data_IF_065801185937
#
_entry.id   IF_065801185937
#
_cell.length_a   1.000
_cell.length_b   1.000
_cell.length_c   1.000
_cell.angle_alpha   90.00
_cell.angle_beta   90.00
_cell.angle_gamma   90.00
#
_symmetry.space_group_name_H-M   'P 1'
#
loop_
_entity.id
_entity.type
_entity.pdbx_description
1 polymer ?
#
# COMPACT_ATOMS: atom_id res chain seq x y z
N UNK A 1 7.38 -2.09 -24.63
CA UNK A 1 7.03 -1.35 -23.79
C UNK A 1 8.36 -1.13 -22.49
N UNK A 2 9.12 -2.47 -22.42
CA UNK A 2 9.90 -2.25 -21.52
C UNK A 2 10.97 -1.62 -21.99
N UNK A 3 11.26 -1.70 -23.30
CA UNK A 3 12.73 -1.17 -23.75
C UNK A 3 12.38 -0.14 -23.71
N UNK A 4 11.79 0.89 -23.77
CA UNK A 4 11.09 2.43 -24.06
C UNK A 4 11.81 2.33 -22.70
N UNK A 5 10.86 2.04 -21.63
CA UNK A 5 10.75 2.05 -19.96
C UNK A 5 12.39 2.44 -19.69
N UNK A 6 13.00 1.16 -20.33
CA UNK A 6 14.24 1.22 -19.96
C UNK A 6 15.84 1.96 -20.32
N UNK A 7 15.31 2.32 -21.54
CA UNK A 7 15.83 3.62 -22.44
C UNK A 7 15.51 4.95 -21.26
N UNK A 8 14.27 4.77 -21.12
CA UNK A 8 14.00 6.57 -20.45
C UNK A 8 15.02 6.18 -19.00
N UNK A 9 14.98 4.89 -17.90
CA UNK A 9 15.88 5.04 -16.56
C UNK A 9 17.07 5.23 -17.03
N UNK A 10 17.87 5.08 -18.26
CA UNK A 10 19.32 4.57 -18.73
C UNK A 10 19.58 6.79 -18.82
N UNK A 11 18.62 7.17 -19.97
CA UNK A 11 18.58 8.46 -20.04
C UNK A 11 18.81 9.55 -19.30
N UNK A 12 17.70 9.45 -17.58
CA UNK A 12 18.20 9.99 -16.55
C UNK A 12 19.07 9.66 -15.92
N UNK A 13 20.14 8.35 -16.00
CA UNK A 13 21.47 8.38 -15.02
C UNK A 13 20.57 7.29 -14.23
N UNK A 14 20.19 6.54 -14.09
CA UNK A 14 19.51 5.02 -13.61
C UNK A 14 20.17 3.91 -14.10
N UNK A 15 20.03 2.77 -13.28
CA UNK A 15 20.45 1.47 -14.05
C UNK A 15 18.85 0.50 -13.69
N UNK A 16 18.26 0.24 -15.12
CA UNK A 16 16.92 -0.52 -14.92
C UNK A 16 17.29 -2.11 -14.71
N UNK A 17 18.37 -2.46 -13.94
CA UNK A 17 18.27 -3.64 -13.72
C UNK A 17 19.04 -3.93 -12.15
N UNK A 18 19.29 -2.34 -11.66
CA UNK A 18 19.95 -1.84 -10.35
C UNK A 18 18.87 -2.95 -9.35
N UNK A 19 18.71 -3.40 -7.93
CA UNK A 19 18.45 -3.96 -6.91
C UNK A 19 17.33 -3.34 -6.63
N UNK A 20 16.29 -2.83 -6.36
CA UNK A 20 15.28 -1.88 -5.65
C UNK A 20 15.83 -2.05 -3.90
N UNK A 21 15.89 -0.75 -3.44
CA UNK A 21 15.88 -0.50 -2.03
C UNK A 21 14.85 -1.89 -1.25
N UNK A 22 15.18 -2.22 -0.15
CA UNK A 22 14.44 -3.42 0.35
C UNK A 22 14.08 -3.20 1.93
N UNK A 23 13.01 -2.75 2.36
CA UNK A 23 13.22 -2.26 3.95
C UNK A 23 13.75 -3.57 4.87
N UNK A 24 14.44 -3.06 5.91
CA UNK A 24 14.91 -4.14 7.05
C UNK A 24 13.69 -4.97 7.36
N UNK A 25 12.66 -4.48 8.22
CA UNK A 25 11.81 -4.53 8.78
C UNK A 25 10.36 -4.69 8.23
N UNK A 26 9.64 -6.07 8.35
CA UNK A 26 8.03 -5.93 7.94
C UNK A 26 7.30 -6.88 9.24
N UNK A 27 6.39 -6.09 8.85
CA UNK A 27 4.77 -6.26 9.58
C UNK A 27 3.50 -6.78 8.54
N UNK A 28 3.26 -8.10 9.45
CA UNK A 28 2.26 -8.26 8.58
C UNK A 28 0.67 -8.28 9.41
N UNK A 29 -0.29 -7.08 8.88
CA UNK A 29 -1.50 -7.11 9.66
C UNK A 29 -2.41 -8.22 9.07
N UNK A 30 -2.98 -9.38 10.04
CA UNK A 30 -4.29 -10.34 9.67
C UNK A 30 -5.02 -10.28 9.45
N UNK A 31 -5.83 -10.59 8.78
CA UNK A 31 -7.84 -10.28 8.61
C UNK A 31 -7.99 -11.24 10.20
N UNK A 32 -8.49 -10.38 10.93
CA UNK A 32 -9.48 -10.60 12.37
C UNK A 32 -10.96 -12.19 11.57
N UNK A 33 -11.15 -11.57 10.77
CA UNK A 33 -12.54 -12.16 9.99
C UNK A 33 -12.10 -12.93 9.00
N UNK A 34 -13.29 -13.75 8.16
CA UNK A 34 -13.22 -14.06 6.94
C UNK A 34 -14.40 -13.60 5.69
N UNK A 35 -14.43 -12.89 4.93
CA UNK A 35 -15.57 -12.36 4.28
C UNK A 35 -14.75 -12.03 3.08
N UNK A 36 -15.89 -10.93 2.05
CA UNK A 36 -15.11 -9.97 1.20
C UNK A 36 -15.06 -8.75 1.31
N UNK A 37 -13.73 -8.59 0.88
CA UNK A 37 -13.44 -7.04 1.24
C UNK A 37 -14.54 -6.37 0.47
N UNK A 38 -15.12 -5.54 0.87
CA UNK A 38 -16.30 -4.86 0.83
C UNK A 38 -15.49 -3.48 0.99
N UNK A 39 -15.17 -2.62 1.41
CA UNK A 39 -14.65 -1.19 0.80
C UNK A 39 -13.04 -1.32 1.40
N UNK A 40 -12.12 -0.13 1.71
CA UNK A 40 -10.96 0.17 1.58
C UNK A 40 -10.21 1.37 1.32
N UNK A 41 -10.29 2.26 2.65
CA UNK A 41 -10.18 3.77 2.98
C UNK A 41 -8.74 4.09 2.64
N UNK A 42 -8.37 4.36 1.31
CA UNK A 42 -6.79 4.93 0.41
C UNK A 42 -6.01 5.68 1.31
N UNK A 43 -7.53 7.17 1.96
CA UNK A 43 -6.32 8.17 3.27
C UNK A 43 -5.79 7.53 4.01
N UNK A 44 -6.31 6.40 5.04
CA UNK A 44 -5.72 5.75 6.05
C UNK A 44 -4.72 4.70 5.81
N UNK A 45 -4.81 4.10 4.71
CA UNK A 45 -3.70 3.00 3.76
C UNK A 45 -2.35 4.18 4.06
N UNK A 46 -2.49 5.47 3.08
CA UNK A 46 -1.46 6.35 2.76
C UNK A 46 -0.85 7.09 4.00
N UNK A 47 -1.85 7.58 4.81
CA UNK A 47 -1.19 7.94 6.22
C UNK A 47 -0.29 7.33 6.71
N UNK A 48 -1.01 5.80 6.49
CA UNK A 48 -0.13 4.60 7.47
C UNK A 48 1.55 4.22 6.49
N UNK A 49 1.84 4.50 4.99
CA UNK A 49 3.00 4.55 4.42
C UNK A 49 3.22 5.59 4.79
N UNK A 50 2.94 6.52 4.51
CA UNK A 50 3.65 8.46 5.34
C UNK A 50 4.44 8.21 6.79
N UNK A 51 3.74 7.33 7.92
CA UNK A 51 3.88 7.07 9.08
C UNK A 51 5.19 6.46 9.41
N UNK A 52 4.90 4.84 7.92
CA UNK A 52 6.40 4.38 7.88
C UNK A 52 7.69 4.67 7.40
N UNK A 53 7.75 5.98 7.12
CA UNK A 53 8.76 6.96 6.48
C UNK A 53 8.98 6.83 4.60
N UNK A 54 7.75 6.66 4.22
CA UNK A 54 7.41 6.48 2.47
C UNK A 54 7.14 8.02 1.85
N UNK A 55 7.06 8.66 2.82
CA UNK A 55 7.09 10.39 2.73
C UNK A 55 7.72 11.38 3.57
N UNK A 56 7.33 12.42 2.79
CA UNK A 56 8.08 13.89 3.79
C UNK A 56 6.97 14.62 4.52
N UNK A 57 6.93 15.05 6.07
CA UNK A 57 6.80 15.99 6.89
C UNK A 57 6.82 17.36 6.22
N UNK A 58 7.77 17.46 5.81
CA UNK A 58 8.22 18.88 5.37
C UNK A 58 8.97 18.85 3.92
N UNK A 59 9.73 19.77 3.46
CA UNK A 59 10.06 20.08 2.07
C UNK A 59 11.89 19.78 3.01
N UNK A 60 12.51 18.89 1.91
CA UNK A 60 13.90 18.23 2.14
C UNK A 60 14.51 16.83 3.08
N UNK A 61 13.48 16.83 3.67
CA UNK A 61 13.49 15.38 4.27
C UNK A 61 13.60 14.40 3.20
N UNK A 62 14.37 13.37 4.39
CA UNK A 62 14.73 11.64 3.24
C UNK A 62 13.57 11.09 2.97
N UNK A 63 13.00 10.49 2.65
CA UNK A 63 12.11 9.30 2.47
C UNK A 63 13.31 8.17 2.50
N UNK A 64 12.65 7.17 3.23
CA UNK A 64 12.99 5.73 2.85
C UNK A 64 12.49 4.70 1.57
N UNK A 65 13.10 4.72 1.06
CA UNK A 65 12.07 4.07 -0.55
C UNK A 65 12.12 3.06 -0.52
N UNK A 66 12.71 1.92 0.47
CA UNK A 66 11.82 0.38 0.63
C UNK A 66 11.15 0.41 1.82
N UNK A 67 10.34 1.54 2.26
CA UNK A 67 8.90 1.71 3.17
C UNK A 67 7.68 1.96 2.48
N UNK A 68 6.87 1.39 3.05
CA UNK A 68 5.03 1.72 2.33
C UNK A 68 4.38 0.19 2.81
N UNK A 69 3.43 0.65 2.29
CA UNK A 69 2.07 -0.97 2.39
C UNK A 69 2.01 -1.50 1.28
N UNK A 70 2.79 -2.78 1.01
CA UNK A 70 2.09 -3.86 0.34
C UNK A 70 0.42 -3.94 0.91
N UNK A 71 -0.45 -4.46 -0.26
CA UNK A 71 -1.93 -4.63 -0.10
C UNK A 71 -2.04 -6.05 -1.27
N UNK A 72 -2.79 -6.76 0.30
CA UNK A 72 -2.86 -8.48 -0.41
C UNK A 72 -3.94 -8.27 -0.63
N UNK A 73 -5.05 -7.92 -0.45
CA UNK A 73 -6.89 -7.95 -1.30
C UNK A 73 -7.25 -6.87 -1.26
N UNK A 74 -7.85 -6.77 -2.77
CA UNK A 74 -8.84 -5.47 -2.93
C UNK A 74 -10.21 -5.61 -2.56
N UNK A 75 -10.81 -4.52 -2.46
CA UNK A 75 -12.60 -4.35 -2.55
C UNK A 75 -12.98 -5.60 -3.97
N UNK A 76 -13.64 -6.39 -3.94
CA UNK A 76 -14.34 -7.61 -4.31
C UNK A 76 -13.80 -8.56 -4.17
N UNK A 77 -12.74 -9.08 -3.56
CA UNK A 77 -11.68 -9.95 -3.39
C UNK A 77 -12.21 -11.22 -2.23
N UNK A 78 -12.47 -12.13 -1.84
CA UNK A 78 -12.45 -13.33 -0.36
C UNK A 78 -10.66 -13.20 0.44
N UNK A 79 -11.19 -13.26 1.36
CA UNK A 79 -10.11 -13.23 2.36
C UNK A 79 -10.60 -13.82 3.96
N UNK A 80 -9.60 -14.93 4.22
CA UNK A 80 -9.82 -15.58 5.37
C UNK A 80 -9.36 -15.04 6.48
N UNK A 81 -10.19 -15.56 7.76
CA UNK A 81 -9.52 -15.17 9.33
C UNK A 81 -7.69 -15.83 8.96
N UNK A 82 -7.00 -14.68 9.49
CA UNK A 82 -5.13 -14.73 9.71
C UNK A 82 -4.77 -14.73 8.37
N UNK A 83 -5.49 -14.45 6.70
CA UNK A 83 -4.58 -14.27 6.18
C UNK A 83 -3.95 -12.83 6.00
N UNK A 84 -3.13 -12.69 5.63
CA UNK A 84 -2.57 -11.32 5.22
C UNK A 84 -3.25 -10.43 4.45
N UNK A 85 -3.64 -8.89 5.38
CA UNK A 85 -3.96 -8.24 4.24
C UNK A 85 -3.59 -7.13 3.74
N UNK A 86 -2.22 -7.19 4.67
CA UNK A 86 -1.17 -5.97 4.56
C UNK A 86 -0.05 -6.56 4.80
N UNK A 87 0.72 -5.84 4.17
CA UNK A 87 2.37 -6.22 4.38
C UNK A 87 3.08 -5.00 4.90
N UNK A 88 3.44 -4.32 5.96
CA UNK A 88 4.02 -2.98 6.13
C UNK A 88 5.80 -3.08 6.26
N UNK A 89 5.93 -2.51 5.66
CA UNK A 89 7.40 -2.06 5.28
C UNK A 89 8.20 -0.98 5.84
N UNK A 90 9.42 -1.27 6.74
CA UNK A 90 10.28 0.01 7.17
C UNK A 90 11.65 -0.23 7.83
N UNK A 91 12.41 0.68 7.71
CA UNK A 91 13.50 0.15 8.34
C UNK A 91 13.73 0.94 9.69
N UNK A 92 12.58 1.43 10.00
CA UNK A 92 12.73 1.80 11.74
C UNK A 92 11.63 1.37 11.97
N UNK A 93 11.77 0.05 13.18
CA UNK A 93 10.56 -0.77 13.32
C UNK A 93 9.32 0.24 14.58
N UNK A 94 10.16 0.84 15.35
CA UNK A 94 9.24 1.56 16.35
C UNK A 94 8.38 2.69 15.60
N UNK A 95 8.51 2.79 14.06
CA UNK A 95 7.32 3.22 13.12
C UNK A 95 6.20 2.37 13.43
N UNK A 96 5.69 0.86 13.45
CA UNK A 96 4.77 0.26 13.20
C UNK A 96 3.80 0.34 13.99
N UNK A 97 3.45 1.04 15.37
CA UNK A 97 2.85 1.22 16.09
C UNK A 97 2.06 2.44 15.58
N UNK A 98 2.40 3.41 15.15
CA UNK A 98 1.63 4.77 14.92
C UNK A 98 1.07 4.28 13.18
N UNK A 99 1.71 3.32 12.71
CA UNK A 99 1.03 3.24 11.03
C UNK A 99 0.19 1.99 11.36
N UNK A 100 -0.20 1.60 12.41
CA UNK A 100 -1.25 0.22 12.81
C UNK A 100 -2.45 1.10 13.45
N UNK A 101 -2.09 1.98 14.11
CA UNK A 101 -3.27 2.95 14.51
C UNK A 101 -3.85 3.88 13.00
N UNK A 102 -3.39 4.25 12.23
CA UNK A 102 -3.91 4.92 10.80
C UNK A 102 -4.48 3.63 9.96
N UNK A 103 -4.12 2.40 9.95
CA UNK A 103 -4.26 1.79 9.27
C UNK A 103 -5.70 0.49 9.91
N UNK A 104 -5.65 1.13 11.02
CA UNK A 104 -7.01 0.24 12.05
C UNK A 104 -8.22 1.12 11.15
N UNK A 105 -9.17 0.00 11.08
CA UNK A 105 -10.14 -0.05 10.29
C UNK A 105 -10.46 0.67 8.75
N UNK A 106 -9.17 0.70 8.53
CA UNK A 106 -8.84 0.66 6.67
C UNK A 106 -10.21 -0.18 5.71
N UNK A 107 -10.18 -1.01 6.60
CA UNK A 107 -10.75 -2.58 5.15
C UNK A 107 -12.45 -2.71 6.34
N UNK A 108 -13.46 -3.09 5.35
CA UNK A 108 -14.15 -3.28 6.00
C UNK A 108 -14.88 -4.78 5.60
N UNK A 109 -14.91 -5.37 6.02
CA UNK A 109 -15.18 -7.04 5.40
C UNK A 109 -16.65 -7.45 5.60
N UNK A 110 -17.56 -8.07 4.39
CA UNK A 110 -18.78 -8.05 4.36
C UNK A 110 -18.89 -10.06 4.41
N UNK A 111 -20.08 -10.08 5.41
CA UNK A 111 -20.10 -11.69 5.42
C UNK A 111 -21.02 -12.12 4.08
N UNK A 112 -21.99 -11.41 3.66
CA UNK A 112 -22.77 -12.03 2.64
C UNK A 112 -22.69 -11.68 1.18
N UNK A 113 -21.30 -10.88 1.49
CA UNK A 113 -20.64 -10.70 -0.29
C UNK A 113 -20.80 -9.69 -0.79
N UNK A 114 -21.29 -8.59 -0.19
CA UNK A 114 -21.97 -7.66 0.00
C UNK A 114 -20.42 -6.40 -0.64
N UNK A 115 -20.74 -5.43 -1.58
CA UNK A 115 -19.68 -4.54 -2.01
C UNK A 115 -19.72 -3.34 -2.03
N UNK A 116 -19.12 -2.39 -1.56
CA UNK A 116 -19.52 -0.87 -1.32
C UNK A 116 -19.53 -0.08 -2.69
N UNK A 117 -20.68 0.55 -3.22
CA UNK A 117 -20.59 1.02 -4.38
C UNK A 117 -18.97 1.92 -4.91
N UNK A 118 -18.80 1.96 -5.65
CA UNK A 118 -18.05 2.61 -5.89
C UNK A 118 -17.66 3.00 -7.52
N UNK A 119 -17.17 4.24 -8.03
CA UNK A 119 -17.20 4.80 -9.29
C UNK A 119 -16.60 3.87 -10.03
N UNK A 120 -16.83 3.96 -11.34
CA UNK A 120 -15.93 3.35 -12.37
C UNK A 120 -14.30 3.84 -12.07
N UNK A 121 -13.72 3.27 -12.77
CA UNK A 121 -12.18 3.50 -12.44
C UNK A 121 -11.57 4.66 -12.94
N UNK A 122 -12.36 5.21 -14.80
CA UNK A 122 -12.83 6.14 -15.06
C UNK A 122 -13.90 6.72 -14.89
N UNK A 123 -14.53 7.67 -14.44
CA UNK A 123 -15.64 8.51 -14.39
C UNK A 123 -15.96 9.36 -15.90
N UNK A 124 -15.16 10.21 -15.86
CA UNK A 124 -15.53 10.84 -17.16
C UNK A 124 -13.99 11.34 -17.71
N UNK A 125 -14.28 11.83 -18.94
CA UNK A 125 -13.29 12.17 -19.83
C UNK A 125 -14.05 13.29 -20.22
N UNK A 126 -13.09 14.98 -20.36
CA UNK A 126 -13.09 16.39 -20.52
C UNK A 126 -12.21 16.20 -21.46
N UNK A 127 -13.03 16.98 -22.98
CA UNK A 127 -11.83 17.04 -24.12
C UNK A 127 -12.10 18.08 -24.47
#
# INVERSE_FOLDING_TARGET
AMDIWRKMVRAQGGDPDAPLPKAREVHHVLSKESGTISSMHALKVGVAAWRLGAGRSRQGEKVQSGAGVEIHKKPGEKIQAGEPLFTLHTDEPERFERALDSISDAVAISKDGSIATHLPLVVDRIS
#
